data_IF_945213375410
#
_entry.id   IF_945213375410
#
_cell.length_a   1.000
_cell.length_b   1.000
_cell.length_c   1.000
_cell.angle_alpha   90.00
_cell.angle_beta   90.00
_cell.angle_gamma   90.00
#
_symmetry.space_group_name_H-M   'P 1'
#
loop_
_entity.id
_entity.type
_entity.pdbx_description
1 polymer ?
#
# COMPACT_ATOMS: atom_id res chain seq x y z
N UNK A 1 -11.31 15.60 15.16
CA UNK A 1 -9.99 15.05 15.02
C UNK A 1 -9.44 15.55 13.71
N UNK A 2 -8.21 15.88 13.53
CA UNK A 2 -7.43 16.62 12.65
C UNK A 2 -6.74 15.57 11.76
N UNK A 3 -7.60 15.35 10.61
CA UNK A 3 -7.05 14.43 9.68
C UNK A 3 -5.62 14.02 9.11
N UNK A 4 -4.81 13.32 9.15
CA UNK A 4 -3.49 13.43 8.78
C UNK A 4 -3.55 13.50 7.44
N UNK A 5 -2.72 14.72 6.65
CA UNK A 5 -2.81 15.17 5.07
C UNK A 5 -2.58 13.58 4.37
N UNK A 6 -1.49 13.04 5.02
CA UNK A 6 -1.07 11.81 4.22
C UNK A 6 -1.61 10.53 4.68
N UNK A 7 -2.16 10.40 5.17
CA UNK A 7 -2.91 9.27 5.66
C UNK A 7 -3.87 8.83 6.68
N UNK A 8 -4.58 7.90 6.75
CA UNK A 8 -5.78 7.81 7.40
C UNK A 8 -5.37 6.67 8.43
N UNK A 9 -4.61 5.74 8.24
CA UNK A 9 -3.74 4.53 9.18
C UNK A 9 -2.39 4.83 8.82
N UNK A 10 -1.58 3.87 10.25
CA UNK A 10 0.07 3.80 9.62
C UNK A 10 0.03 2.11 9.33
N UNK A 11 1.30 2.29 8.41
CA UNK A 11 1.31 0.79 8.54
C UNK A 11 1.38 -0.16 9.41
N UNK A 12 1.01 -1.79 9.37
CA UNK A 12 0.02 -2.68 9.98
C UNK A 12 -0.92 -2.34 10.73
N UNK A 13 -1.44 -1.29 10.77
CA UNK A 13 -2.89 -0.63 11.45
C UNK A 13 -4.08 -1.30 10.59
N UNK A 14 -3.96 -1.25 9.76
CA UNK A 14 -5.23 -2.32 9.65
C UNK A 14 -5.87 -3.81 9.65
N UNK A 15 -7.04 -3.74 10.01
CA UNK A 15 -7.66 -5.26 10.51
C UNK A 15 -8.68 -5.17 10.02
N UNK A 16 -9.90 -6.64 9.79
CA UNK A 16 -10.19 -6.76 9.50
C UNK A 16 -12.34 -6.43 9.27
N UNK A 17 -11.89 -5.02 10.33
CA UNK A 17 -13.13 -4.21 10.24
C UNK A 17 -12.90 -3.22 9.33
N UNK A 18 -11.56 -2.80 8.83
CA UNK A 18 -11.26 -2.22 7.41
C UNK A 18 -11.47 -2.14 5.83
N UNK A 19 -12.40 -3.52 5.97
CA UNK A 19 -12.71 -4.22 4.88
C UNK A 19 -13.80 -3.48 4.31
N UNK A 20 -13.43 -2.91 2.62
CA UNK A 20 -14.38 -2.33 2.29
C UNK A 20 -14.80 -0.61 2.51
N UNK A 21 -13.55 -0.31 3.28
CA UNK A 21 -12.77 1.07 3.55
C UNK A 21 -12.55 1.79 2.54
N UNK A 22 -12.26 2.88 2.21
CA UNK A 22 -10.64 3.57 1.51
C UNK A 22 -10.20 4.19 2.44
N UNK A 23 -8.71 3.83 2.00
CA UNK A 23 -7.65 3.81 3.01
C UNK A 23 -6.75 5.05 2.65
N UNK A 24 -5.91 5.75 3.10
CA UNK A 24 -4.74 6.18 2.64
C UNK A 24 -3.45 5.64 3.49
N UNK A 25 -2.62 5.61 2.97
CA UNK A 25 -1.08 5.15 3.73
C UNK A 25 0.10 5.91 3.10
N UNK A 26 0.85 6.00 3.98
CA UNK A 26 2.11 6.68 3.10
C UNK A 26 3.88 6.27 4.19
N UNK A 27 4.45 5.96 3.39
CA UNK A 27 5.38 5.43 3.86
C UNK A 27 6.73 4.83 2.67
N UNK A 28 7.54 4.36 2.67
CA UNK A 28 8.60 3.95 1.96
C UNK A 28 8.01 2.27 1.24
N UNK A 29 8.74 2.44 -0.03
CA UNK A 29 8.62 0.81 -0.78
C UNK A 29 9.97 0.27 0.15
N UNK A 30 9.36 -1.07 0.74
CA UNK A 30 10.49 -1.61 1.30
C UNK A 30 10.92 -3.22 0.03
N UNK A 31 9.59 -3.37 -0.88
CA UNK A 31 10.35 -4.40 -1.75
C UNK A 31 9.24 -4.38 -2.64
N UNK A 32 9.56 -4.74 -3.62
CA UNK A 32 7.72 -4.91 -4.98
C UNK A 32 8.16 -6.46 -5.84
N UNK A 33 7.42 -6.98 -5.42
CA UNK A 33 7.39 -8.15 -5.56
C UNK A 33 6.34 -8.65 -6.79
N UNK A 34 6.87 -8.94 -8.01
CA UNK A 34 6.49 -9.75 -9.12
C UNK A 34 5.98 -10.84 -9.44
N UNK A 35 4.88 -11.16 -9.68
CA UNK A 35 4.21 -13.26 -9.96
C UNK A 35 3.72 -12.99 -11.39
N UNK A 36 4.09 -12.10 -12.52
CA UNK A 36 3.85 -12.35 -13.61
C UNK A 36 1.95 -11.30 -13.92
N UNK A 37 2.40 -10.15 -13.51
CA UNK A 37 1.09 -9.86 -13.82
C UNK A 37 0.29 -8.98 -12.60
N UNK A 38 0.92 -9.81 -11.41
CA UNK A 38 0.45 -9.54 -10.16
C UNK A 38 1.31 -9.30 -9.39
N UNK A 39 1.19 -7.01 -9.12
CA UNK A 39 2.55 -6.86 -7.89
C UNK A 39 2.09 -6.56 -6.84
N UNK A 40 2.43 -6.96 -5.59
CA UNK A 40 2.72 -7.08 -4.34
C UNK A 40 3.68 -6.26 -4.30
N UNK A 41 3.65 -5.29 -3.17
CA UNK A 41 4.30 -3.90 -2.17
C UNK A 41 3.90 -3.53 -1.45
N UNK A 42 5.38 -4.29 -0.13
CA UNK A 42 5.51 -4.22 0.75
C UNK A 42 6.03 -2.91 1.15
N UNK A 43 4.65 -1.83 1.49
CA UNK A 43 4.97 -0.75 2.21
C UNK A 43 5.15 -0.74 3.88
N UNK A 44 6.51 0.33 4.08
CA UNK A 44 6.85 0.07 4.98
C UNK A 44 6.63 1.71 5.83
N UNK A 45 6.27 1.80 7.20
CA UNK A 45 6.54 2.94 7.89
C UNK A 45 7.06 2.57 9.33
N UNK A 46 6.87 3.33 10.10
CA UNK A 46 7.66 3.37 11.43
C UNK A 46 7.10 2.00 12.18
N UNK A 47 5.70 1.76 12.06
CA UNK A 47 4.63 0.87 12.83
C UNK A 47 4.92 -0.78 12.32
N UNK A 48 5.00 -0.46 11.06
CA UNK A 48 5.44 -2.06 10.37
C UNK A 48 5.15 -2.03 8.64
N UNK A 49 5.06 -3.01 8.39
CA UNK A 49 4.84 -2.95 7.06
C UNK A 49 2.92 -3.31 6.49
N UNK A 50 2.85 -2.74 5.33
CA UNK A 50 1.10 -3.51 4.88
C UNK A 50 1.39 -3.71 3.46
N UNK A 51 0.82 -4.67 2.64
CA UNK A 51 1.05 -5.34 1.43
C UNK A 51 -0.06 -4.90 1.09
N UNK A 52 0.11 -3.71 -0.31
CA UNK A 52 -0.51 -3.93 -1.62
C UNK A 52 -0.51 -4.22 -2.34
N UNK A 53 -1.16 -4.74 -3.39
CA UNK A 53 -1.81 -5.35 -4.55
C UNK A 53 -2.34 -4.77 -5.71
N UNK A 54 -1.85 -4.40 -6.87
CA UNK A 54 -1.58 -3.91 -7.99
C UNK A 54 -1.74 -5.14 -8.83
N UNK A 55 -3.21 -5.28 -9.48
CA UNK A 55 -3.50 -6.15 -11.30
C UNK A 55 -3.26 -5.30 -12.02
N UNK A 56 -2.97 -5.62 -13.23
CA UNK A 56 -2.78 -4.63 -14.50
C UNK A 56 -3.64 -3.84 -14.93
N UNK A 57 -4.96 -4.14 -14.52
CA UNK A 57 -6.38 -3.49 -14.51
C UNK A 57 -6.11 -1.81 -13.87
N UNK A 58 -5.63 -1.92 -12.58
CA UNK A 58 -5.18 -0.44 -11.59
C UNK A 58 -4.45 0.10 -12.49
N UNK A 59 -4.36 1.54 -12.45
CA UNK A 59 -4.00 2.69 -12.48
C UNK A 59 -2.72 2.85 -11.99
N UNK A 60 -2.76 2.05 -11.18
CA UNK A 60 -1.27 2.39 -10.47
C UNK A 60 -0.24 1.15 -10.67
N UNK A 61 -0.67 0.01 -11.72
CA UNK A 61 -0.18 -0.62 -12.24
C UNK A 61 1.51 0.09 -12.72
N UNK A 62 1.20 0.59 -14.04
CA UNK A 62 2.78 1.20 -14.66
C UNK A 62 3.62 1.71 -13.75
N UNK A 63 3.38 2.79 -13.00
CA UNK A 63 3.97 3.37 -11.62
C UNK A 63 4.28 2.48 -10.78
N UNK A 64 4.20 1.32 -10.08
CA UNK A 64 4.55 0.72 -9.26
C UNK A 64 5.33 -0.65 -10.04
N UNK A 65 5.45 -0.67 -11.08
CA UNK A 65 6.69 -1.48 -12.34
C UNK A 65 7.87 -1.06 -12.37
N UNK A 66 7.73 0.91 -12.03
CA UNK A 66 8.96 1.42 -12.55
C UNK A 66 9.49 1.31 -10.56
N UNK A 67 9.10 1.15 -9.44
CA UNK A 67 9.37 1.38 -8.27
C UNK A 67 10.61 0.06 -8.08
N UNK A 68 11.80 0.61 -7.51
CA UNK A 68 13.12 -0.39 -7.18
C UNK A 68 12.83 -0.53 -5.57
#
# INVERSE_FOLDING_TARGET
MTMHRYRSHTCAQLRKSDVGNSVRLSGWVHRVRDHGGLLFIDLRDHYGLTQIVADPDSPAFKIAETMR
#
